data_IF_708749999907
#
_entry.id   IF_708749999907
#
_cell.length_a   1.000
_cell.length_b   1.000
_cell.length_c   1.000
_cell.angle_alpha   90.00
_cell.angle_beta   90.00
_cell.angle_gamma   90.00
#
_symmetry.space_group_name_H-M   'P 1'
#
loop_
_entity.id
_entity.type
_entity.pdbx_description
1 polymer ?
#
# COMPACT_ATOMS: atom_id res chain seq x y z
N UNK A 1 -12.04 12.93 13.93
CA UNK A 1 -11.67 11.39 14.33
C UNK A 1 -11.48 10.17 13.17
N UNK A 2 -12.15 10.49 12.13
CA UNK A 2 -12.29 9.32 11.29
C UNK A 2 -10.99 9.22 10.43
N UNK A 3 -10.49 10.47 10.08
CA UNK A 3 -9.08 10.71 9.42
C UNK A 3 -8.20 9.54 10.11
N UNK A 4 -8.29 9.51 11.08
CA UNK A 4 -7.26 9.24 12.16
C UNK A 4 -6.61 7.50 11.94
N UNK A 5 -7.61 7.12 11.80
CA UNK A 5 -6.69 5.45 10.95
C UNK A 5 -6.58 5.20 9.77
N UNK A 6 -6.49 6.29 8.85
CA UNK A 6 -6.35 6.05 7.81
C UNK A 6 -5.22 7.22 7.34
N UNK A 7 -4.67 8.15 8.50
CA UNK A 7 -3.12 9.00 8.89
C UNK A 7 -2.41 7.84 8.81
N UNK A 8 -2.65 7.15 10.07
CA UNK A 8 -1.90 6.49 10.77
C UNK A 8 -1.23 5.03 9.62
N UNK A 9 -2.58 4.42 9.17
CA UNK A 9 -2.02 3.24 7.96
C UNK A 9 -1.54 3.50 6.91
N UNK A 10 -1.32 4.84 6.33
CA UNK A 10 -0.26 5.39 5.11
C UNK A 10 1.27 5.97 5.57
N UNK A 11 1.27 6.75 6.74
CA UNK A 11 2.22 7.00 7.54
C UNK A 11 3.09 5.46 7.76
N UNK A 12 2.17 4.21 8.79
CA UNK A 12 2.91 2.79 8.63
C UNK A 12 3.35 1.61 7.29
N UNK A 13 2.69 2.66 5.90
CA UNK A 13 3.07 1.37 4.43
C UNK A 13 1.83 0.66 4.69
N UNK A 14 0.74 0.85 5.41
CA UNK A 14 0.12 -0.55 5.56
C UNK A 14 -1.33 -0.10 4.58
N UNK A 15 -1.60 1.14 4.51
CA UNK A 15 -3.28 1.53 3.15
C UNK A 15 -2.50 0.79 1.54
N UNK A 16 -1.49 0.89 1.44
CA UNK A 16 -0.71 0.40 -0.04
C UNK A 16 0.22 -0.20 -0.14
N UNK A 17 0.72 -0.79 0.78
CA UNK A 17 1.56 -1.71 0.97
C UNK A 17 2.70 -0.88 0.37
N UNK A 18 4.05 -2.37 -0.05
CA UNK A 18 5.18 -1.80 -0.69
C UNK A 18 5.16 -2.29 -2.25
N UNK A 19 6.28 -1.75 -3.23
CA UNK A 19 6.30 -2.40 -4.42
C UNK A 19 7.05 -3.62 -4.01
N UNK A 20 6.94 -4.91 -4.32
CA UNK A 20 7.07 -6.14 -4.49
C UNK A 20 7.63 -6.87 -5.13
N UNK A 21 8.73 -7.77 -5.67
CA UNK A 21 8.80 -8.68 -6.76
C UNK A 21 7.84 -9.61 -7.20
N UNK A 22 6.86 -10.10 -6.47
CA UNK A 22 5.90 -10.73 -6.61
C UNK A 22 4.94 -9.77 -7.55
N UNK A 23 4.87 -8.71 -7.40
CA UNK A 23 4.50 -7.75 -8.60
C UNK A 23 5.05 -7.74 -9.84
N UNK A 24 6.54 -8.20 -10.38
CA UNK A 24 6.96 -7.73 -11.46
C UNK A 24 6.35 -8.46 -12.06
N UNK A 25 6.12 -9.75 -12.41
CA UNK A 25 5.83 -10.47 -13.29
C UNK A 25 3.92 -9.89 -13.64
N UNK A 26 3.65 -9.00 -13.34
CA UNK A 26 2.00 -8.79 -13.59
C UNK A 26 2.18 -7.82 -14.67
N UNK A 27 1.85 -8.16 -15.55
CA UNK A 27 1.18 -7.31 -17.03
C UNK A 27 0.42 -6.15 -16.84
N UNK A 28 0.49 -4.76 -17.37
CA UNK A 28 -0.02 -3.56 -17.37
C UNK A 28 -1.73 -3.71 -17.74
N UNK A 29 -2.07 -4.52 -18.55
CA UNK A 29 -2.87 -5.01 -19.35
C UNK A 29 -3.89 -5.71 -18.29
N UNK A 30 -3.36 -6.61 -16.79
CA UNK A 30 -3.89 -7.53 -16.46
C UNK A 30 -4.57 -6.52 -14.75
N UNK A 31 -4.14 -5.45 -14.62
CA UNK A 31 -4.31 -4.64 -13.77
C UNK A 31 -5.90 -3.88 -13.67
N UNK A 32 -6.37 -4.01 -12.60
CA UNK A 32 -7.66 -3.36 -12.41
C UNK A 32 -7.45 -1.97 -12.33
N UNK A 33 -8.05 -1.02 -12.75
CA UNK A 33 -7.71 0.63 -12.04
C UNK A 33 -7.30 1.09 -10.84
N UNK A 34 -8.04 0.04 -9.80
CA UNK A 34 -7.54 0.08 -8.50
C UNK A 34 -5.93 -0.32 -8.26
N UNK A 35 -5.66 -1.37 -8.90
CA UNK A 35 -4.60 -2.68 -8.89
C UNK A 35 -3.57 -1.59 -9.00
N UNK A 36 -3.86 -0.54 -10.08
CA UNK A 36 -2.91 0.14 -10.75
C UNK A 36 -2.71 0.62 -10.07
N UNK A 37 -3.22 1.89 -9.32
CA UNK A 37 -3.23 3.26 -8.27
C UNK A 37 -2.66 2.51 -7.40
N UNK A 38 -2.86 0.95 -6.54
CA UNK A 38 -1.98 0.43 -5.58
C UNK A 38 -0.59 0.38 -5.28
N UNK A 39 -0.01 -0.19 -6.72
CA UNK A 39 1.21 -0.51 -7.10
C UNK A 39 1.96 0.96 -7.98
N UNK A 40 1.22 1.91 -8.05
CA UNK A 40 2.08 3.12 -8.13
C UNK A 40 1.95 4.07 -7.09
N UNK A 41 1.21 3.92 -5.99
CA UNK A 41 1.67 4.10 -4.71
C UNK A 41 2.51 3.17 -3.83
N UNK A 42 2.41 2.32 -4.00
CA UNK A 42 3.05 1.44 -2.97
C UNK A 42 4.58 1.14 -3.85
N UNK A 43 4.78 1.94 -5.16
CA UNK A 43 5.83 1.89 -5.83
C UNK A 43 7.01 3.45 -4.73
N UNK A 44 6.24 4.02 -4.54
CA UNK A 44 6.47 5.33 -3.62
C UNK A 44 6.35 5.36 -2.31
N UNK A 45 7.30 4.97 -1.46
CA UNK A 45 7.00 4.88 0.09
C UNK A 45 7.04 6.66 0.36
N UNK A 46 7.69 7.30 -0.05
CA UNK A 46 7.76 8.54 0.44
C UNK A 46 6.52 9.01 0.17
N UNK A 47 5.88 8.92 -1.68
CA UNK A 47 4.76 10.04 -1.14
C UNK A 47 3.43 9.11 -0.44
N UNK A 48 3.43 7.87 -0.05
CA UNK A 48 2.45 7.50 0.87
C UNK A 48 2.35 7.93 2.09
N UNK A 49 3.82 8.58 2.99
CA UNK A 49 4.27 8.82 3.83
C UNK A 49 3.96 10.54 3.82
N UNK A 50 4.02 11.32 3.08
CA UNK A 50 3.57 12.72 3.06
C UNK A 50 2.01 12.88 2.81
N UNK A 51 1.62 11.65 2.20
CA UNK A 51 -0.06 11.77 2.42
C UNK A 51 -0.58 11.56 3.39
N UNK A 52 -0.09 10.65 4.38
CA UNK A 52 -0.06 10.18 5.52
C UNK A 52 -0.09 11.80 6.63
N UNK A 53 1.17 11.72 6.40
CA UNK A 53 1.74 13.62 7.08
C UNK A 53 0.40 14.56 6.80
N UNK A 54 0.11 14.88 5.66
CA UNK A 54 -0.91 16.01 5.06
C UNK A 54 -2.14 15.41 6.15
N UNK A 55 -2.36 14.69 5.98
CA UNK A 55 -3.64 14.11 6.92
C UNK A 55 -3.57 14.38 8.34
N UNK A 56 -2.48 14.20 9.09
CA UNK A 56 -2.35 14.09 10.07
C UNK A 56 -2.03 15.77 10.54
N UNK A 57 -1.21 16.33 9.89
CA UNK A 57 -1.18 17.96 10.12
C UNK A 57 -2.46 18.25 10.22
N UNK A 58 -3.49 18.16 8.83
CA UNK A 58 -4.62 18.51 9.19
C UNK A 58 -5.58 18.09 10.30
N UNK A 59 -5.85 16.98 10.75
CA UNK A 59 -6.10 16.91 12.08
C UNK A 59 -6.03 17.46 13.25
N UNK A 60 -3.95 17.61 13.45
CA UNK A 60 -2.98 18.67 14.37
C UNK A 60 -4.26 19.66 14.59
N UNK A 61 -4.37 21.07 13.52
CA UNK A 61 -4.66 22.02 12.82
C UNK A 61 -6.08 22.26 13.50
N UNK A 62 -7.34 21.29 12.62
CA UNK A 62 -8.38 21.32 13.39
C UNK A 62 -8.82 21.13 14.73
N UNK A 63 -7.84 20.59 15.57
CA UNK A 63 -7.90 20.94 17.05
C UNK A 63 -7.50 22.00 17.65
N UNK A 64 -6.82 22.24 17.07
CA UNK A 64 -6.66 23.87 17.84
C UNK A 64 -7.38 25.04 16.94
N UNK A 65 -8.23 25.39 17.52
CA UNK A 65 -9.75 26.77 17.40
C UNK A 65 -8.88 27.51 16.25
N UNK A 66 -7.64 28.00 16.65
CA UNK A 66 -7.48 29.47 16.10
C UNK A 66 -6.99 28.87 14.57
N UNK A 67 -6.21 27.49 14.45
CA UNK A 67 -6.03 26.87 13.14
C UNK A 67 -6.50 26.24 12.58
N UNK A 68 -8.03 25.86 12.93
CA UNK A 68 -8.90 25.09 12.94
C UNK A 68 -9.36 25.06 10.92
N UNK A 69 -9.36 26.18 10.55
CA UNK A 69 -9.46 26.99 9.17
C UNK A 69 -8.03 26.52 8.09
N UNK A 70 -7.48 26.79 8.62
CA UNK A 70 -6.02 25.99 8.11
C UNK A 70 -6.12 24.30 8.54
N UNK A 71 -6.41 24.03 8.98
CA UNK A 71 -6.82 22.38 8.90
C UNK A 71 -7.67 22.02 8.69
N UNK A 72 -9.00 22.65 8.19
CA UNK A 72 -10.01 22.72 7.40
C UNK A 72 -9.69 22.71 5.58
N UNK A 73 -9.38 23.62 5.37
CA UNK A 73 -8.42 23.86 4.24
C UNK A 73 -7.35 22.81 3.38
N UNK A 74 -6.15 22.28 4.40
CA UNK A 74 -6.15 21.12 4.20
C UNK A 74 -6.41 19.64 3.88
N UNK A 75 -7.44 19.28 4.86
CA UNK A 75 -8.35 18.27 4.82
C UNK A 75 -9.52 18.36 3.74
N UNK A 76 -9.91 19.59 3.11
CA UNK A 76 -10.36 19.76 1.79
C UNK A 76 -9.90 19.53 0.39
N UNK A 77 -8.30 19.89 0.45
CA UNK A 77 -7.82 19.98 -0.64
C UNK A 77 -7.61 18.07 -0.46
N UNK A 78 -6.93 17.89 0.50
CA UNK A 78 -6.48 16.24 0.71
C UNK A 78 -7.18 14.97 0.11
N UNK A 79 -8.34 15.66 0.83
CA UNK A 79 -9.86 14.50 0.36
C UNK A 79 -10.21 14.78 -0.73
N UNK A 80 -9.90 15.89 -1.77
CA UNK A 80 -10.43 16.28 -2.74
C UNK A 80 -9.59 15.41 -3.90
N UNK A 81 -8.26 15.63 -3.49
CA UNK A 81 -7.58 14.48 -4.42
C UNK A 81 -7.66 13.45 -4.27
N UNK A 82 -8.09 12.17 -2.99
CA UNK A 82 -8.39 11.30 -2.86
C UNK A 82 -9.66 10.77 -3.15
N UNK A 83 -10.68 11.84 -3.48
CA UNK A 83 -11.73 11.76 -3.71
C UNK A 83 -11.47 11.42 -5.19
N UNK A 84 -11.10 12.80 -6.04
CA UNK A 84 -10.75 12.42 -7.53
C UNK A 84 -10.36 11.34 -8.04
N UNK A 85 -8.92 10.54 -7.10
CA UNK A 85 -8.03 8.85 -7.48
C UNK A 85 -9.11 8.25 -7.29
N UNK A 86 -10.37 7.99 -6.24
CA UNK A 86 -11.19 7.00 -6.38
C UNK A 86 -12.56 7.26 -7.64
N UNK A 87 -12.12 8.07 -7.77
CA UNK A 87 -13.36 8.14 -8.99
C UNK A 87 -12.38 7.82 -10.48
N UNK A 88 -11.38 8.25 -10.48
CA UNK A 88 -10.64 8.24 -11.56
C UNK A 88 -10.13 6.47 -12.00
N UNK A 89 -9.40 5.63 -10.70
CA UNK A 89 -9.03 4.71 -10.62
C UNK A 89 -10.25 3.76 -10.06
N UNK A 90 -11.45 4.16 -10.41
CA UNK A 90 -12.47 2.96 -9.85
C UNK A 90 -12.80 2.00 -8.50
N UNK A 91 -11.71 2.99 -7.21
CA UNK A 91 -11.84 2.64 -5.81
C UNK A 91 -13.25 2.17 -5.33
N UNK A 92 -13.46 1.12 -4.73
CA UNK A 92 -15.00 0.94 -4.67
C UNK A 92 -15.50 2.04 -3.05
N UNK A 93 -14.51 2.76 -2.59
CA UNK A 93 -14.73 3.76 -0.97
C UNK A 93 -15.22 5.22 -1.70
N UNK A 94 -15.59 5.09 -2.79
CA UNK A 94 -15.68 6.93 -3.17
C UNK A 94 -16.91 7.27 -2.40
N UNK A 95 -17.61 6.96 -2.13
CA UNK A 95 -18.91 7.98 -1.48
C UNK A 95 -18.36 8.31 0.31
N UNK A 96 -17.56 6.95 0.86
CA UNK A 96 -16.86 7.95 1.94
C UNK A 96 -16.62 9.05 2.07
N UNK A 97 -15.13 8.82 0.89
CA UNK A 97 -13.96 10.07 0.99
C UNK A 97 -14.98 11.27 0.44
N UNK A 98 -16.35 11.13 -0.64
CA UNK A 98 -16.97 12.32 -0.82
C UNK A 98 -17.85 12.99 -0.01
N UNK A 99 -18.31 12.17 1.03
CA UNK A 99 -18.78 12.92 2.17
C UNK A 99 -17.76 13.20 3.18
N UNK A 100 -16.70 12.77 3.22
CA UNK A 100 -15.45 13.58 4.24
C UNK A 100 -15.44 15.10 3.64
N UNK A 101 -14.83 15.03 2.04
CA UNK A 101 -14.64 16.01 1.69
C UNK A 101 -15.64 17.60 1.52
N UNK A 102 -16.81 16.98 1.21
CA UNK A 102 -18.10 17.47 1.80
C UNK A 102 -18.80 18.39 2.80
N UNK A 103 -18.18 17.73 3.54
CA UNK A 103 -18.17 17.89 5.48
C UNK A 103 -17.37 19.00 5.50
N UNK A 104 -16.12 18.76 4.84
CA UNK A 104 -14.57 19.74 4.78
C UNK A 104 -15.26 21.00 4.29
N UNK A 105 -15.54 21.04 3.22
CA UNK A 105 -16.08 22.57 2.04
C UNK A 105 -17.39 23.19 2.97
N UNK A 106 -18.44 22.34 3.92
CA UNK A 106 -19.07 22.75 4.58
C UNK A 106 -18.83 23.66 6.07
N UNK A 107 -17.28 22.89 6.43
CA UNK A 107 -16.82 23.79 7.68
C UNK A 107 -15.69 24.80 6.78
N UNK A 108 -15.38 25.13 6.15
CA UNK A 108 -14.80 25.86 5.20
C UNK A 108 -15.58 27.16 4.95
N UNK A 109 -16.95 26.84 5.15
CA UNK A 109 -18.37 28.07 4.22
C UNK A 109 -17.54 29.31 5.35
N UNK A 110 -17.95 29.48 6.73
CA UNK A 110 -17.99 30.34 7.13
C UNK A 110 -16.45 30.82 7.13
N UNK A 111 -15.52 30.60 6.77
CA UNK A 111 -14.20 31.01 6.66
C UNK A 111 -13.61 31.64 5.05
N UNK A 112 -14.56 30.76 4.28
CA UNK A 112 -14.54 31.14 2.63
C UNK A 112 -13.97 32.64 2.33
N UNK A 113 -14.88 33.42 2.61
CA UNK A 113 -15.10 34.90 1.98
C UNK A 113 -13.55 35.73 2.81
N UNK A 114 -13.00 35.01 3.87
CA UNK A 114 -11.53 35.69 4.16
C UNK A 114 -10.46 34.36 3.29
N UNK A 115 -10.54 33.48 3.31
CA UNK A 115 -9.70 32.86 2.53
C UNK A 115 -9.31 33.67 1.23
N UNK A 116 -10.33 34.04 0.72
CA UNK A 116 -10.52 34.37 -0.49
C UNK A 116 -10.46 35.86 -0.48
N UNK A 117 -10.49 36.91 0.52
CA UNK A 117 -9.75 37.94 0.26
C UNK A 117 -8.62 37.98 0.95
N UNK A 118 -7.65 36.97 1.55
CA UNK A 118 -6.66 37.20 2.00
C UNK A 118 -5.51 36.73 0.82
N UNK A 119 -6.51 35.66 -0.12
CA UNK A 119 -5.91 35.15 -1.66
C UNK A 119 -5.38 36.47 -2.58
N UNK A 120 -6.33 37.37 -2.17
CA UNK A 120 -6.67 38.92 -3.18
C UNK A 120 -5.91 39.99 -2.39
N UNK A 121 -5.31 39.54 -1.27
CA UNK A 121 -4.53 40.60 -0.80
C UNK A 121 -5.12 41.52 0.02
N UNK A 122 -6.18 41.02 0.49
CA UNK A 122 -7.56 42.02 0.91
C UNK A 122 -7.35 41.70 2.62
N UNK A 123 -7.58 42.68 3.72
CA UNK A 123 -7.35 42.64 5.06
C UNK A 123 -8.66 41.48 5.62
N UNK A 124 -8.14 40.88 5.87
CA UNK A 124 -8.93 39.78 6.63
C UNK A 124 -9.78 40.51 7.92
N UNK A 125 -10.51 40.12 8.33
CA UNK A 125 -11.60 41.05 9.19
C UNK A 125 -11.50 39.51 10.35
N UNK A 126 -11.67 40.25 11.83
CA UNK A 126 -11.59 39.18 12.84
C UNK A 126 -12.25 37.87 12.85
N UNK A 127 -11.64 36.89 13.39
CA UNK A 127 -12.01 35.54 13.35
C UNK A 127 -13.03 35.16 13.78
N UNK A 128 -14.05 34.39 13.15
CA UNK A 128 -14.98 33.74 13.48
C UNK A 128 -14.92 32.92 14.86
N UNK A 129 -15.25 33.61 16.17
CA UNK A 129 -14.69 33.12 17.48
C UNK A 129 -16.23 33.04 18.19
N UNK A 130 -16.97 31.71 18.18
CA UNK A 130 -18.29 32.01 18.85
C UNK A 130 -17.96 31.48 20.26
N UNK A 131 -17.65 31.66 21.40
CA UNK A 131 -17.92 31.39 22.96
C UNK A 131 -19.13 30.26 22.48
N UNK A 132 -18.90 29.04 22.54
CA UNK A 132 -20.02 27.96 22.95
C UNK A 132 -20.74 28.00 23.95
N UNK A 133 -19.66 28.23 25.25
CA UNK A 133 -20.33 28.61 26.45
C UNK A 133 -20.01 29.63 27.34
N UNK A 134 -20.69 30.28 28.18
CA UNK A 134 -19.89 31.93 28.90
C UNK A 134 -19.43 31.20 30.10
N UNK A 135 -19.56 30.15 30.39
CA UNK A 135 -18.96 29.54 31.65
C UNK A 135 -16.90 30.00 32.15
N UNK A 136 -17.16 30.98 32.71
CA UNK A 136 -15.41 31.06 33.17
C UNK A 136 -14.34 29.66 33.30
N UNK A 137 -15.42 28.82 34.62
CA UNK A 137 -14.15 27.44 34.72
C UNK A 137 -14.60 26.54 33.61
N UNK A 138 -15.15 26.63 33.02
CA UNK A 138 -15.65 25.61 31.93
C UNK A 138 -14.84 26.11 30.91
N UNK A 139 -14.67 27.26 30.35
CA UNK A 139 -13.84 27.51 29.28
C UNK A 139 -12.37 27.67 29.87
N UNK A 140 -12.11 27.80 30.68
CA UNK A 140 -10.37 27.90 31.40
C UNK A 140 -10.05 26.49 31.33
N UNK A 141 -11.13 25.80 31.79
CA UNK A 141 -10.54 23.89 31.05
C UNK A 141 -10.63 23.54 30.08
N UNK A 142 -11.56 23.63 29.50
CA UNK A 142 -11.78 23.22 27.95
C UNK A 142 -10.58 23.77 27.13
N UNK A 143 -10.02 25.18 27.25
CA UNK A 143 -8.91 25.80 27.02
C UNK A 143 -7.75 24.72 26.68
N UNK A 144 -7.58 23.80 27.47
CA UNK A 144 -6.46 23.11 27.73
C UNK A 144 -6.60 21.40 28.08
N UNK A 145 -7.73 21.40 28.30
CA UNK A 145 -7.82 19.67 28.60
C UNK A 145 -8.53 18.97 27.00
N UNK A 146 -8.93 20.03 26.11
CA UNK A 146 -9.17 19.60 24.50
C UNK A 146 -8.13 19.54 23.80
N UNK A 147 -6.86 20.47 23.80
CA UNK A 147 -5.74 19.79 23.20
C UNK A 147 -4.77 18.60 23.73
N UNK A 148 -4.78 18.99 25.03
CA UNK A 148 -4.19 17.43 25.68
C UNK A 148 -4.71 16.22 25.38
N UNK A 149 -6.22 16.02 25.62
CA UNK A 149 -6.99 14.99 25.35
C UNK A 149 -6.48 14.78 23.77
N UNK A 150 -6.95 15.89 23.04
CA UNK A 150 -6.40 15.31 21.64
C UNK A 150 -5.31 14.76 20.48
N UNK A 151 -3.86 15.89 21.62
CA UNK A 151 -2.68 14.91 21.44
C UNK A 151 -2.66 13.25 22.25
N UNK A 152 -3.31 13.08 23.26
CA UNK A 152 -3.06 11.88 24.05
C UNK A 152 -4.18 10.90 23.13
N UNK A 153 -5.37 11.48 21.72
CA UNK A 153 -5.83 10.10 21.35
C UNK A 153 -5.09 10.39 19.78
N UNK A 154 -4.64 11.46 19.18
CA UNK A 154 -3.11 11.19 18.23
C UNK A 154 -1.90 10.08 18.30
N UNK A 155 -1.74 10.61 19.31
CA UNK A 155 -0.12 10.08 20.46
C UNK A 155 -0.76 8.38 20.80
N UNK A 156 -1.97 8.34 21.22
CA UNK A 156 -2.04 7.38 21.95
C UNK A 156 -2.52 6.08 20.98
N UNK A 157 -2.89 6.94 19.81
CA UNK A 157 -4.11 5.90 18.38
C UNK A 157 -2.42 5.51 17.65
N UNK A 158 -1.30 6.10 17.30
CA UNK A 158 -0.49 6.05 16.56
C UNK A 158 0.49 5.04 17.22
N UNK A 159 0.40 4.90 18.55
CA UNK A 159 1.25 4.16 19.05
C UNK A 159 0.74 3.03 19.08
N UNK A 160 -1.04 2.84 19.50
CA UNK A 160 -1.67 1.57 19.46
C UNK A 160 -1.80 1.23 18.40
N UNK A 161 -1.52 1.46 16.94
CA UNK A 161 -1.65 1.26 15.53
C UNK A 161 0.08 1.03 15.45
N UNK A 162 1.09 1.58 16.06
CA UNK A 162 2.24 1.04 15.88
C UNK A 162 2.73 -0.46 16.38
N UNK A 163 2.41 -0.24 17.82
CA UNK A 163 1.91 -2.07 18.57
C UNK A 163 1.54 -3.08 18.24
N UNK A 164 0.88 -2.54 17.64
CA UNK A 164 -0.51 -3.51 16.57
C UNK A 164 -0.26 -3.72 15.15
N UNK A 165 0.76 -3.16 15.04
CA UNK A 165 1.34 -2.96 13.47
C UNK A 165 2.99 -3.09 13.62
N UNK A 166 3.44 -3.56 14.63
CA UNK A 166 4.65 -4.22 15.34
C UNK A 166 4.97 -5.63 14.43
N UNK A 167 3.88 -5.97 13.85
CA UNK A 167 3.90 -7.19 12.83
C UNK A 167 3.92 -6.95 11.46
N UNK A 168 4.20 -5.39 11.30
CA UNK A 168 4.18 -5.04 9.74
C UNK A 168 5.57 -4.61 9.13
N UNK A 169 6.68 -4.67 9.90
CA UNK A 169 8.39 -3.82 9.71
C UNK A 169 8.32 -5.75 7.90
N UNK A 170 8.79 -4.73 6.90
CA UNK A 170 9.17 -6.00 5.84
C UNK A 170 9.90 -7.01 6.51
N UNK A 171 9.46 -8.07 6.60
CA UNK A 171 10.72 -9.36 7.28
C UNK A 171 12.42 -9.12 6.38
N UNK A 172 13.27 -9.65 6.95
CA UNK A 172 14.10 -9.91 5.85
C UNK A 172 13.95 -10.78 4.34
N UNK A 173 14.13 -10.22 3.19
CA UNK A 173 14.35 -11.01 2.51
C UNK A 173 14.76 -12.40 2.28
N UNK A 174 14.47 -13.39 1.90
CA UNK A 174 14.60 -14.44 1.57
C UNK A 174 15.63 -14.35 0.65
N UNK A 175 16.92 -15.20 0.77
CA UNK A 175 17.77 -15.58 -0.03
C UNK A 175 17.45 -16.09 -1.55
N UNK A 176 16.10 -16.99 -1.44
CA UNK A 176 15.24 -16.63 -3.37
C UNK A 176 14.80 -15.40 -3.28
N UNK A 177 14.33 -14.57 -2.61
CA UNK A 177 13.91 -13.31 -3.02
C UNK A 177 14.07 -12.63 -4.32
N UNK A 178 13.48 -13.31 -4.98
CA UNK A 178 13.84 -12.17 -6.79
C UNK A 178 12.51 -12.76 -7.90
N UNK A 179 13.12 -12.72 -9.41
CA UNK A 179 12.24 -12.83 -10.28
C UNK A 179 13.21 -14.01 -11.21
N UNK A 180 12.34 -14.49 -11.26
CA UNK A 180 13.26 -15.99 -12.18
C UNK A 180 12.12 -16.32 -13.42
N UNK A 181 13.26 -16.53 -14.37
CA UNK A 181 12.99 -17.20 -15.55
C UNK A 181 13.17 -18.60 -15.34
N UNK A 182 11.70 -20.14 -15.46
CA UNK A 182 11.95 -21.04 -14.90
C UNK A 182 12.37 -21.93 -16.51
N UNK A 183 12.92 -22.78 -16.37
CA UNK A 183 13.26 -24.43 -17.25
C UNK A 183 13.10 -25.67 -16.51
N UNK A 184 12.00 -26.38 -16.95
CA UNK A 184 11.19 -27.87 -16.04
C UNK A 184 11.99 -28.76 -16.91
N UNK A 185 12.67 -29.65 -16.11
CA UNK A 185 13.24 -31.12 -15.98
C UNK A 185 12.34 -32.13 -15.60
N UNK A 186 12.55 -33.06 -15.83
CA UNK A 186 11.88 -34.67 -15.24
C UNK A 186 9.96 -35.03 -15.23
N UNK A 187 9.14 -35.52 -14.85
CA UNK A 187 8.17 -35.76 -15.04
C UNK A 187 7.29 -34.33 -14.90
N UNK A 188 6.48 -33.96 -15.68
CA UNK A 188 5.15 -32.90 -15.19
C UNK A 188 4.35 -33.47 -14.05
N UNK A 189 4.39 -32.65 -12.79
CA UNK A 189 3.83 -32.56 -11.82
C UNK A 189 2.21 -31.13 -11.95
N UNK A 190 0.70 -31.78 -11.82
CA UNK A 190 -0.53 -30.78 -11.89
C UNK A 190 -0.50 -30.46 -10.78
N UNK A 191 -0.44 -28.84 -11.33
CA UNK A 191 -0.60 -27.98 -10.30
C UNK A 191 -1.83 -27.92 -9.79
N UNK A 192 -2.41 -28.42 -8.01
CA UNK A 192 -3.53 -28.36 -7.64
C UNK A 192 -4.53 -27.19 -8.29
N UNK A 193 -5.53 -27.12 -8.30
CA UNK A 193 -6.94 -26.27 -8.72
C UNK A 193 -6.33 -25.39 -10.03
N UNK A 194 -5.69 -25.92 -10.74
CA UNK A 194 -5.52 -25.25 -12.21
C UNK A 194 -5.47 -26.54 -13.17
N UNK A 195 -5.52 -26.34 -14.35
CA UNK A 195 -5.56 -27.18 -15.69
C UNK A 195 -3.69 -27.02 -15.99
N UNK A 196 -2.79 -26.48 -15.32
CA UNK A 196 -1.68 -26.51 -15.57
C UNK A 196 -0.49 -27.39 -14.57
N UNK A 197 0.41 -27.73 -15.17
CA UNK A 197 1.87 -28.05 -15.02
C UNK A 197 3.06 -27.98 -14.49
N UNK A 198 3.96 -28.48 -13.48
CA UNK A 198 5.32 -27.67 -13.70
C UNK A 198 5.81 -27.35 -14.73
N UNK A 199 5.44 -28.15 -15.97
CA UNK A 199 6.26 -27.95 -17.50
C UNK A 199 5.74 -26.38 -18.26
N UNK A 200 4.47 -26.13 -17.36
CA UNK A 200 3.94 -24.83 -18.26
C UNK A 200 4.29 -23.64 -17.42
N UNK A 201 5.16 -23.49 -16.45
CA UNK A 201 5.37 -22.13 -15.90
C UNK A 201 6.96 -21.97 -16.21
N UNK A 202 6.87 -20.90 -16.81
CA UNK A 202 7.59 -19.85 -17.54
C UNK A 202 8.68 -18.83 -16.54
N UNK A 203 7.73 -18.52 -15.60
CA UNK A 203 8.14 -17.62 -14.78
C UNK A 203 7.57 -17.51 -13.69
N UNK A 204 8.74 -17.32 -12.42
CA UNK A 204 8.28 -17.53 -10.99
C UNK A 204 8.67 -16.13 -10.45
N UNK A 205 8.13 -15.45 -9.54
CA UNK A 205 8.37 -14.41 -8.59
C UNK A 205 7.93 -14.15 -7.05
N UNK A 206 9.53 -14.70 -6.42
CA UNK A 206 9.40 -14.32 -4.81
C UNK A 206 9.43 -13.27 -4.37
N UNK A 207 8.29 -12.64 -3.71
CA UNK A 207 8.66 -11.26 -2.70
C UNK A 207 9.57 -11.29 -1.86
N UNK A 208 10.13 -10.03 -1.65
CA UNK A 208 11.06 -9.96 -0.99
C UNK A 208 10.04 -9.60 0.76
N UNK A 209 8.71 -9.45 0.57
CA UNK A 209 7.97 -8.77 1.56
C UNK A 209 6.94 -8.91 1.93
N UNK A 210 6.92 -9.60 3.21
CA UNK A 210 6.02 -10.57 4.11
C UNK A 210 5.63 -9.65 5.20
N UNK A 211 5.17 -10.22 5.79
CA UNK A 211 4.39 -10.49 7.32
C UNK A 211 3.44 -11.81 8.18
N UNK A 212 4.28 -12.49 8.95
CA UNK A 212 3.91 -13.24 9.57
C UNK A 212 2.97 -14.60 8.93
N UNK A 213 2.23 -14.80 7.40
CA UNK A 213 1.77 -15.22 7.32
C UNK A 213 2.23 -15.62 6.18
N UNK A 214 3.55 -15.57 5.72
CA UNK A 214 4.69 -15.73 4.45
C UNK A 214 4.77 -14.14 3.67
N UNK A 215 5.30 -14.40 2.58
CA UNK A 215 5.85 -13.58 1.74
C UNK A 215 5.23 -13.49 0.28
N UNK A 216 4.50 -12.57 -0.50
CA UNK A 216 3.83 -12.79 -1.57
C UNK A 216 4.76 -13.53 -2.51
N UNK A 217 4.06 -14.50 -3.53
CA UNK A 217 4.56 -15.06 -4.80
C UNK A 217 3.71 -14.69 -6.22
N UNK A 218 4.10 -14.94 -7.11
CA UNK A 218 3.49 -15.49 -8.53
C UNK A 218 3.97 -15.75 -9.41
N UNK A 219 3.14 -16.36 -10.07
CA UNK A 219 3.48 -17.34 -10.91
C UNK A 219 3.04 -17.43 -12.77
N UNK A 220 3.80 -16.99 -13.80
CA UNK A 220 3.28 -16.79 -15.06
C UNK A 220 3.60 -18.77 -15.74
N UNK A 221 2.24 -18.98 -16.27
CA UNK A 221 2.44 -20.01 -17.24
C UNK A 221 2.56 -19.81 -18.88
N UNK A 222 2.58 -20.52 -19.86
CA UNK A 222 2.99 -20.89 -21.32
C UNK A 222 2.18 -20.11 -21.88
N UNK A 223 0.87 -20.12 -21.79
CA UNK A 223 -0.20 -19.84 -22.33
C UNK A 223 -0.74 -18.17 -21.93
N UNK A 224 -0.37 -17.77 -20.91
CA UNK A 224 -0.09 -16.65 -20.39
C UNK A 224 -1.12 -16.07 -19.16
N UNK A 225 -1.80 -17.27 -18.75
CA UNK A 225 -2.16 -17.44 -17.49
C UNK A 225 -1.27 -16.69 -16.42
N UNK A 226 -1.84 -16.17 -15.33
CA UNK A 226 -1.69 -15.50 -14.16
C UNK A 226 -1.83 -15.80 -12.82
N UNK A 227 -0.97 -16.44 -11.64
CA UNK A 227 -1.64 -16.73 -10.53
C UNK A 227 -0.60 -16.23 -9.62
N UNK A 228 -1.44 -15.61 -8.53
CA UNK A 228 -0.92 -15.07 -7.50
C UNK A 228 -1.16 -16.37 -6.07
N UNK A 229 -0.08 -15.88 -5.40
CA UNK A 229 0.35 -16.52 -3.73
C UNK A 229 0.78 -16.06 -2.50
N UNK A 230 0.75 -16.92 -1.89
CA UNK A 230 2.15 -16.61 -0.44
C UNK A 230 2.99 -17.71 -0.26
N UNK A 231 3.85 -17.36 -0.28
CA UNK A 231 5.02 -18.48 0.46
C UNK A 231 6.02 -18.12 1.78
N UNK A 232 6.63 -19.60 2.07
CA UNK A 232 6.79 -19.38 3.78
C UNK A 232 8.42 -20.75 3.19
N UNK A 233 9.45 -19.75 3.68
CA UNK A 233 10.81 -20.61 4.14
C UNK A 233 11.01 -21.40 4.99
N UNK A 234 11.40 -22.88 5.01
CA UNK A 234 11.51 -23.50 6.43
C UNK A 234 12.93 -24.24 6.11
N UNK A 235 14.12 -23.57 6.37
CA UNK A 235 15.20 -24.28 6.29
C UNK A 235 15.63 -24.50 4.69
N UNK A 236 15.26 -25.64 3.69
CA UNK A 236 15.42 -26.05 2.53
C UNK A 236 14.44 -26.18 2.20
N UNK A 237 12.78 -26.35 2.63
CA UNK A 237 11.76 -26.34 2.26
C UNK A 237 11.25 -24.95 1.89
N UNK A 238 10.39 -24.81 1.11
CA UNK A 238 9.56 -23.75 0.23
C UNK A 238 8.10 -24.42 0.53
N UNK A 239 7.12 -23.82 1.15
CA UNK A 239 5.75 -23.73 1.07
C UNK A 239 4.92 -22.51 0.24
N UNK A 240 4.59 -23.55 -0.93
CA UNK A 240 4.04 -22.17 -1.71
C UNK A 240 1.84 -22.60 -1.45
N UNK A 241 1.46 -21.33 -1.16
CA UNK A 241 0.27 -21.67 -1.06
C UNK A 241 -0.05 -20.51 -2.62
N UNK A 242 -1.10 -21.44 -3.19
CA UNK A 242 -1.55 -20.66 -4.67
C UNK A 242 -2.82 -20.61 -4.24
N UNK A 243 -2.84 -19.51 -4.61
CA UNK A 243 -4.38 -18.66 -5.21
C UNK A 243 -5.22 -19.15 -6.47
N UNK A 244 -6.76 -19.06 -6.91
CA UNK A 244 -6.99 -19.49 -8.07
C UNK A 244 -6.76 -18.48 -9.04
N UNK A 245 -6.20 -19.30 -10.53
CA UNK A 245 -6.06 -18.58 -11.42
C UNK A 245 -7.33 -16.81 -12.00
N UNK A 246 -5.98 -16.23 -11.88
CA UNK A 246 -6.80 -14.73 -12.24
C UNK A 246 -7.41 -14.38 -13.62
N UNK A 247 -8.64 -15.01 -13.61
CA UNK A 247 -9.45 -14.71 -15.17
C UNK A 247 -10.60 -14.19 -14.96
N UNK A 248 -11.10 -13.26 -15.63
CA UNK A 248 -11.79 -12.06 -15.02
C UNK A 248 -12.35 -11.44 -14.28
N UNK A 249 -13.31 -10.87 -13.97
CA UNK A 249 -13.91 -9.95 -12.52
C UNK A 249 -13.80 -11.08 -11.14
N UNK A 250 -12.95 -10.65 -10.44
CA UNK A 250 -12.59 -11.50 -9.56
C UNK A 250 -12.20 -10.95 -8.13
N UNK A 251 -12.64 -11.20 -6.88
CA UNK A 251 -12.36 -10.07 -5.84
C UNK A 251 -11.58 -10.16 -4.93
N UNK A 252 -11.15 -9.51 -3.92
CA UNK A 252 -9.66 -9.35 -2.66
C UNK A 252 -9.97 -10.44 -2.69
N UNK A 253 -10.94 -11.14 -1.62
CA UNK A 253 -10.54 -12.40 -0.76
C UNK A 253 -10.46 -13.68 -1.34
N UNK A 254 -9.67 -14.74 -1.56
CA UNK A 254 -9.46 -16.00 -2.42
C UNK A 254 -9.32 -16.80 -1.16
N UNK A 255 -9.86 -18.15 -1.63
CA UNK A 255 -9.36 -19.34 -1.32
C UNK A 255 -8.67 -19.91 -1.39
N UNK A 256 -7.51 -20.83 -0.93
CA UNK A 256 -6.50 -21.39 -1.80
C UNK A 256 -7.09 -22.58 -2.86
N UNK A 257 -6.59 -22.13 -4.13
CA UNK A 257 -6.55 -23.00 -4.49
C UNK A 257 -5.35 -24.83 -4.59
N UNK A 258 -4.33 -24.34 -4.11
CA UNK A 258 -3.77 -25.73 -3.11
C UNK A 258 -2.71 -24.76 -2.64
N UNK A 259 -1.51 -26.12 -2.23
CA UNK A 259 -0.41 -25.80 -1.70
C UNK A 259 0.77 -26.64 -2.11
N UNK A 260 1.50 -26.51 -2.60
CA UNK A 260 2.54 -27.09 -3.07
C UNK A 260 3.89 -26.33 -2.05
N UNK A 261 4.37 -28.43 -1.74
CA UNK A 261 5.84 -28.02 -1.36
C UNK A 261 7.17 -28.07 -2.56
N UNK A 262 7.95 -27.29 -2.42
CA UNK A 262 9.34 -27.62 -2.91
C UNK A 262 10.33 -27.81 -1.76
N UNK A 263 11.36 -28.48 -2.41
CA UNK A 263 12.58 -28.81 -2.12
C UNK A 263 13.93 -27.72 -2.59
N UNK A 264 14.33 -26.82 -1.85
CA UNK A 264 15.53 -25.99 -3.00
C UNK A 264 16.63 -25.93 -2.59
N UNK A 265 17.72 -25.72 -3.79
CA UNK A 265 19.07 -25.66 -3.27
C UNK A 265 19.72 -24.50 -4.58
N UNK A 266 20.52 -23.87 -3.36
CA UNK A 266 21.62 -23.51 -4.89
C UNK A 266 22.19 -23.76 -5.50
N UNK A 267 22.30 -23.41 -6.96
CA UNK A 267 23.23 -24.35 -7.93
C UNK A 267 24.27 -23.50 -8.31
N UNK A 268 24.75 -22.07 -8.41
CA UNK A 268 25.15 -21.23 -8.78
C UNK A 268 24.74 -19.90 -8.68
N UNK A 269 25.58 -19.24 -8.22
CA UNK A 269 25.77 -17.50 -8.40
C UNK A 269 24.10 -17.08 -8.95
N UNK A 270 22.72 -16.58 -8.23
CA UNK A 270 21.60 -16.75 -8.40
C UNK A 270 20.88 -17.43 -8.78
N UNK A 271 21.18 -18.74 -9.50
CA UNK A 271 20.80 -20.00 -9.97
C UNK A 271 20.12 -21.15 -8.75
N UNK A 272 18.69 -20.95 -8.81
CA UNK A 272 18.58 -21.82 -7.57
C UNK A 272 17.43 -23.28 -8.87
N UNK A 273 17.46 -24.52 -8.20
CA UNK A 273 16.97 -25.26 -8.20
C UNK A 273 15.75 -25.79 -7.46
N UNK A 274 14.48 -26.24 -8.03
CA UNK A 274 13.19 -26.39 -6.89
C UNK A 274 12.86 -27.46 -7.69
N UNK A 275 12.84 -29.02 -6.56
CA UNK A 275 12.06 -29.88 -6.58
C UNK A 275 10.94 -29.99 -6.05
N UNK A 276 9.60 -30.69 -6.76
CA UNK A 276 8.58 -31.29 -6.52
C UNK A 276 8.34 -32.56 -6.45
N UNK A 277 8.63 -33.53 -5.93
CA UNK A 277 8.46 -34.39 -6.59
C UNK A 277 9.86 -35.56 -7.47
N UNK A 278 8.88 -35.66 -8.53
CA UNK A 278 10.16 -35.93 -9.61
C UNK A 278 9.99 -34.85 -10.71
N UNK A 279 9.25 -33.55 -10.55
CA UNK A 279 9.66 -32.71 -11.20
C UNK A 279 10.51 -31.95 -10.42
N UNK A 280 11.72 -30.95 -11.69
CA UNK A 280 12.74 -30.32 -10.93
C UNK A 280 13.13 -29.35 -12.25
N UNK A 281 12.55 -27.76 -11.56
CA UNK A 281 12.36 -26.38 -12.05
C UNK A 281 13.92 -25.65 -11.25
N UNK A 282 14.43 -25.27 -12.62
CA UNK A 282 15.79 -24.21 -12.49
C UNK A 282 15.02 -23.12 -12.68
N UNK A 283 15.60 -22.58 -11.47
CA UNK A 283 15.28 -20.51 -11.39
C UNK A 283 16.50 -20.03 -12.57
N UNK A 284 16.27 -18.91 -12.97
CA UNK A 284 17.52 -18.54 -13.27
C UNK A 284 16.96 -16.70 -13.55
N UNK A 285 17.90 -16.17 -12.32
CA UNK A 285 17.54 -14.75 -12.67
C UNK A 285 17.35 -13.82 -13.31
N UNK A 286 16.11 -13.21 -13.33
CA UNK A 286 15.99 -12.28 -14.46
C UNK A 286 15.87 -10.99 -13.76
N UNK A 287 16.92 -10.41 -14.59
CA UNK A 287 16.74 -8.73 -13.29
C UNK A 287 16.81 -7.30 -14.76
N UNK A 288 15.93 -8.40 -15.88
CA UNK A 288 15.03 -6.76 -16.97
C UNK A 288 13.55 -6.96 -15.80
N UNK A 289 13.20 -7.76 -15.13
CA UNK A 289 12.13 -7.87 -14.75
C UNK A 289 12.49 -7.32 -13.13
N UNK A 290 13.81 -7.08 -12.68
CA UNK A 290 13.83 -7.01 -11.24
C UNK A 290 14.25 -5.44 -11.23
N UNK A 291 14.60 -4.31 -12.71
CA UNK A 291 14.75 -3.52 -12.83
C UNK A 291 14.10 -2.32 -12.04
N UNK A 292 12.96 -2.54 -12.27
CA UNK A 292 12.17 -1.31 -11.27
C UNK A 292 12.79 -1.50 -9.98
N UNK A 293 12.61 -2.47 -9.30
CA UNK A 293 12.93 -2.59 -7.87
C UNK A 293 13.89 -2.46 -7.51
N UNK A 294 15.33 -2.64 -8.11
CA UNK A 294 16.51 -2.80 -7.82
C UNK A 294 17.54 -1.49 -8.41
N UNK A 295 16.78 -0.64 -8.94
CA UNK A 295 17.54 0.36 -9.64
C UNK A 295 17.37 1.99 -8.65
N UNK A 296 16.71 2.17 -7.60
CA UNK A 296 16.07 2.98 -6.56
C UNK A 296 16.25 3.88 -7.42
N UNK A 297 15.60 4.91 -5.98
CA UNK A 297 15.87 6.48 -6.65
C UNK A 297 17.01 7.24 -6.72
N UNK A 298 17.45 7.79 -8.04
CA UNK A 298 19.32 8.51 -7.83
C UNK A 298 18.55 10.03 -8.54
N UNK A 299 19.31 11.30 -7.95
CA UNK A 299 19.16 12.60 -7.65
C UNK A 299 20.24 13.27 -8.42
N UNK A 300 21.07 12.60 -8.87
CA UNK A 300 22.74 13.35 -9.87
C UNK A 300 21.81 13.29 -10.86
N UNK A 301 22.37 14.21 -12.05
CA UNK A 301 22.32 14.43 -13.71
C UNK A 301 23.14 13.27 -14.30
N UNK A 302 22.03 11.98 -14.01
CA UNK A 302 22.25 10.98 -15.11
C UNK A 302 21.76 11.09 -16.46
N UNK A 303 21.96 10.25 -17.50
CA UNK A 303 20.92 10.76 -18.43
C UNK A 303 19.75 10.13 -17.86
N UNK A 304 18.64 9.87 -18.17
CA UNK A 304 17.18 9.11 -17.80
C UNK A 304 17.18 7.86 -19.00
N UNK A 305 16.41 6.96 -17.78
CA UNK A 305 16.70 5.42 -19.03
C UNK A 305 15.17 5.70 -19.27
N UNK A 306 14.62 5.52 -20.25
CA UNK A 306 12.76 5.35 -20.45
C UNK A 306 13.28 3.87 -21.42
N UNK A 307 12.03 3.02 -20.54
CA UNK A 307 11.92 1.63 -20.98
C UNK A 307 10.03 1.30 -21.40
#
# INVERSE_FOLDING_TARGET
MALLPYAWTKIYHVQMGYADYADAIVQYGEMSPMGLLWRFMAFSPTVQFLAGLAELLAVILLLFRRSAWLGALIAALDMSVVFLLNLTFDVPVKQLSGAMALVGLILLIPNVPRVVSFAFGRSVGPAVNGLIWHNRIFVRITRWVSPILAVVIIVGSGLATGISLNWGRPGAPEEISGVYTVTTSGKPALIEGTDHTTEDITQIAFGQIGSGKGKRMSVRYSDGDFQDGVYSVDGQSITAKLYPVRKGAQTLIRGSSGTVEFQYSEVGEGEFSLRAGESELTLRNDEERRFLFDRGFRWGPETPVNR
#
